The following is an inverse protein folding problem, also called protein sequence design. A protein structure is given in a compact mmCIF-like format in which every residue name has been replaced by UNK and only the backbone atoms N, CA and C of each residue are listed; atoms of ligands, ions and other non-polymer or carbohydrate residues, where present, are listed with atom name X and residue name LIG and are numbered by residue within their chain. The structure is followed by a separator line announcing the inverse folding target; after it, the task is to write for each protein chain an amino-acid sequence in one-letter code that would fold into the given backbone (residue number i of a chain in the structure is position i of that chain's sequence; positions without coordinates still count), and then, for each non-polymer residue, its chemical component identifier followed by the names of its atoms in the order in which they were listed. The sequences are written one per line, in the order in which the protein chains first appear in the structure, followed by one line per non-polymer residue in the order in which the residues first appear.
data_IF_976701913815
#
_entry.id   IF_976701913815
#
_cell.length_a   1.000
_cell.length_b   1.000
_cell.length_c   1.000
_cell.angle_alpha   90.00
_cell.angle_beta   90.00
_cell.angle_gamma   90.00
#
_symmetry.space_group_name_H-M   'P 1'
#
loop_
_entity.id
_entity.type
_entity.pdbx_description
1 polymer ?
#
# COMPACT_ATOMS: atom_id res chain seq x y z
N UNK A 1 18.86 15.04 -12.71
CA UNK A 1 18.33 13.82 -12.74
C UNK A 1 18.57 13.31 -11.12
N UNK A 2 17.12 13.76 -10.42
CA UNK A 2 17.05 13.31 -9.11
C UNK A 2 17.08 11.72 -8.70
N UNK A 3 17.60 11.33 -8.66
CA UNK A 3 17.77 9.55 -8.51
C UNK A 3 16.97 9.40 -7.54
N UNK A 4 15.97 8.27 -7.45
CA UNK A 4 15.53 7.58 -6.06
C UNK A 4 16.79 7.21 -5.05
N UNK A 5 16.07 7.49 -4.09
CA UNK A 5 17.02 7.18 -2.68
C UNK A 5 17.14 5.90 -2.06
N UNK A 6 18.35 4.94 -2.23
CA UNK A 6 18.32 3.52 -1.86
C UNK A 6 17.60 3.31 -0.61
N UNK A 7 17.82 4.23 0.67
CA UNK A 7 17.69 4.68 1.74
C UNK A 7 16.51 4.74 1.75
N UNK A 8 15.69 5.19 0.41
CA UNK A 8 14.10 5.04 1.22
C UNK A 8 13.49 3.91 0.87
N UNK A 9 13.96 2.90 -0.49
CA UNK A 9 13.62 1.74 0.03
C UNK A 9 13.65 1.02 0.42
N UNK A 10 14.97 0.77 1.63
CA UNK A 10 15.36 0.48 2.59
C UNK A 10 14.07 0.71 4.17
N UNK A 11 13.50 1.89 4.05
CA UNK A 11 12.61 2.14 4.54
C UNK A 11 11.20 2.24 4.54
N UNK A 12 10.55 1.96 3.37
CA UNK A 12 9.15 2.08 2.73
C UNK A 12 9.03 0.95 1.56
N UNK A 13 10.11 0.22 0.88
CA UNK A 13 10.41 -0.30 0.39
C UNK A 13 9.49 -1.42 -0.24
N UNK A 14 8.71 -1.76 1.26
CA UNK A 14 7.83 -2.75 1.29
C UNK A 14 6.30 -2.80 0.35
N UNK A 15 6.02 -1.59 0.18
CA UNK A 15 4.45 -1.15 -0.18
C UNK A 15 5.04 0.68 -1.62
N UNK A 16 6.12 1.27 -1.57
CA UNK A 16 6.35 2.41 -2.01
C UNK A 16 7.05 1.97 -3.26
N UNK A 17 6.43 2.11 -4.25
CA UNK A 17 6.56 1.77 -5.97
C UNK A 17 7.14 2.81 -6.61
N UNK A 18 8.13 3.19 -6.99
CA UNK A 18 8.40 4.08 -7.91
C UNK A 18 8.24 3.93 -9.42
N UNK A 19 8.04 4.76 -9.98
CA UNK A 19 7.90 4.48 -12.00
C UNK A 19 9.01 5.17 -12.45
N UNK A 20 9.96 4.59 -13.36
CA UNK A 20 11.17 5.24 -13.51
C UNK A 20 10.57 6.26 -14.80
N UNK A 21 9.75 5.91 -15.62
CA UNK A 21 8.92 6.38 -16.90
C UNK A 21 7.95 7.72 -16.68
N UNK A 22 7.37 7.63 -15.62
CA UNK A 22 6.52 8.77 -14.52
C UNK A 22 7.94 9.88 -13.76
N UNK A 23 8.61 9.19 -13.21
CA UNK A 23 9.25 10.17 -12.16
C UNK A 23 8.48 9.97 -11.18
N UNK A 24 6.86 9.33 -10.70
CA UNK A 24 6.85 9.14 -9.44
C UNK A 24 6.09 7.63 -8.85
N UNK A 25 6.13 8.12 -7.20
CA UNK A 25 5.74 7.38 -6.40
C UNK A 25 4.54 6.82 -6.45
N UNK A 26 4.42 5.32 -5.96
CA UNK A 26 2.89 4.68 -6.07
C UNK A 26 2.53 3.88 -4.66
N UNK A 27 1.41 3.62 -4.10
CA UNK A 27 1.28 2.65 -3.28
C UNK A 27 0.80 1.60 -3.57
N UNK A 28 1.75 0.01 -3.20
CA UNK A 28 1.32 -1.60 -4.11
C UNK A 28 0.04 -1.61 -3.11
N UNK A 29 -0.26 -1.29 -1.73
CA UNK A 29 -1.25 -1.89 -1.13
C UNK A 29 -2.52 -0.96 -0.94
N UNK A 30 -2.28 0.40 -1.31
CA UNK A 30 -3.67 1.13 -1.78
C UNK A 30 -3.89 1.08 -3.10
N UNK A 31 -3.49 0.70 -4.14
CA UNK A 31 -3.45 0.15 -5.66
C UNK A 31 -4.35 -1.02 -5.34
N UNK A 32 -4.12 -2.50 -4.33
CA UNK A 32 -4.62 -3.46 -4.49
C UNK A 32 -5.94 -3.74 -3.89
N UNK A 33 -5.69 -2.64 -2.81
CA UNK A 33 -6.64 -2.79 -1.74
C UNK A 33 -7.77 -1.92 -1.48
N UNK A 34 -7.92 -0.61 -2.13
CA UNK A 34 -8.29 0.93 -2.46
C UNK A 34 -10.16 0.60 -1.64
N UNK A 35 -10.50 0.23 -0.73
CA UNK A 35 -11.55 -0.53 0.08
C UNK A 35 -12.83 0.47 -0.22
N UNK A 36 -12.67 1.93 -0.31
CA UNK A 36 -14.06 2.41 -0.66
C UNK A 36 -14.16 4.10 -1.05
N UNK A 37 -14.43 3.82 -2.48
CA UNK A 37 -15.04 4.63 -3.70
C UNK A 37 -15.35 6.17 -3.21
N UNK A 38 -15.47 6.20 -1.76
CA UNK A 38 -16.44 7.17 -0.66
C UNK A 38 -15.91 8.24 -0.58
N UNK A 39 -14.68 8.60 -0.30
CA UNK A 39 -13.64 9.59 0.33
C UNK A 39 -12.16 9.85 -0.19
N UNK A 40 -12.32 10.15 -1.53
CA UNK A 40 -11.06 9.97 -1.59
C UNK A 40 -10.54 11.25 -1.91
N UNK A 41 -9.89 11.40 -1.08
CA UNK A 41 -8.90 12.47 -1.05
C UNK A 41 -8.02 13.17 -1.65
N UNK A 42 -7.31 14.28 -1.65
CA UNK A 42 -6.35 14.36 -3.04
C UNK A 42 -5.08 13.22 -2.46
N UNK A 43 -4.93 13.40 -1.64
CA UNK A 43 -3.29 12.12 -1.11
C UNK A 43 -3.77 10.62 -1.48
N UNK A 44 -4.80 10.26 -1.80
CA UNK A 44 -4.98 9.10 -2.34
C UNK A 44 -4.49 8.65 -3.44
N UNK A 45 -5.63 9.71 -4.47
CA UNK A 45 -5.09 9.87 -6.09
C UNK A 45 -3.89 10.17 -5.93
N UNK A 46 -2.98 10.60 -5.41
CA UNK A 46 -1.87 10.67 -5.65
C UNK A 46 -0.60 9.55 -5.64
N UNK A 47 -1.41 8.38 -5.15
CA UNK A 47 -0.37 7.49 -3.97
C UNK A 47 -1.20 5.91 -5.34
N UNK A 48 -2.41 6.12 -5.87
CA UNK A 48 -3.06 5.22 -6.57
C UNK A 48 -3.41 5.43 -8.14
N UNK A 49 -3.61 6.74 -8.33
CA UNK A 49 -4.16 6.63 -9.45
C UNK A 49 -2.85 8.05 -10.44
N UNK A 50 -2.32 9.01 -10.16
CA UNK A 50 -1.52 9.92 -10.60
C UNK A 50 -0.17 9.20 -10.27
N UNK A 51 0.09 8.74 -9.18
CA UNK A 51 1.61 9.19 -9.13
C UNK A 51 1.66 10.33 -7.94
N UNK A 52 2.59 9.59 -7.14
CA UNK A 52 2.75 11.13 -5.96
C UNK A 52 4.78 11.01 -6.47
N UNK A 53 4.37 12.65 -7.27
CA UNK A 53 5.63 13.34 -7.47
C UNK A 53 6.59 14.44 -6.93
N UNK A 54 5.78 14.21 -5.62
CA UNK A 54 6.85 14.89 -4.41
C UNK A 54 7.59 13.57 -3.69
N UNK A 55 7.47 12.47 -3.73
CA UNK A 55 8.44 11.73 -3.20
C UNK A 55 9.72 12.13 -2.87
N UNK A 56 10.59 12.87 -2.94
CA UNK A 56 11.42 13.27 -2.33
C UNK A 56 11.45 14.01 -1.21
N UNK A 57 9.90 14.81 -0.49
CA UNK A 57 9.58 14.99 0.80
C UNK A 57 9.28 14.04 1.28
N UNK A 58 9.82 13.68 2.33
CA UNK A 58 9.24 12.44 3.27
C UNK A 58 8.05 12.66 3.87
N UNK A 59 7.87 14.14 4.39
CA UNK A 59 6.69 14.34 5.24
C UNK A 59 5.20 13.81 4.35
N UNK A 60 5.63 14.19 2.76
CA UNK A 60 4.13 13.66 1.97
C UNK A 60 4.28 12.04 2.20
N UNK A 61 5.05 11.14 2.50
CA UNK A 61 4.76 10.18 2.18
C UNK A 61 4.45 9.34 4.12
N UNK A 62 4.91 10.18 4.70
CA UNK A 62 4.36 9.99 6.07
C UNK A 62 2.84 10.29 5.97
N UNK A 63 2.61 11.44 5.62
CA UNK A 63 1.02 11.83 6.10
C UNK A 63 0.20 10.48 5.09
N UNK A 64 0.31 10.14 4.05
CA UNK A 64 0.12 9.26 3.34
C UNK A 64 -0.32 7.78 4.67
N UNK A 65 1.11 7.52 5.22
CA UNK A 65 1.29 6.10 6.05
C UNK A 65 0.09 6.73 7.26
N UNK A 66 -0.07 7.97 7.37
CA UNK A 66 -0.81 8.36 8.73
C UNK A 66 -1.10 7.58 9.87
N UNK A 67 -1.97 7.80 10.60
CA UNK A 67 -1.85 7.00 12.13
C UNK A 67 -2.84 5.28 11.66
N UNK A 68 -2.55 4.48 12.63
CA UNK A 68 -3.20 3.51 12.49
C UNK A 68 -4.86 3.07 12.04
N UNK A 69 -5.07 4.10 11.88
CA UNK A 69 -6.77 4.33 10.90
C UNK A 69 -6.52 4.60 10.13
N UNK A 70 -5.36 4.88 9.02
CA UNK A 70 -5.00 5.36 7.72
C UNK A 70 -6.05 4.53 6.82
N UNK A 71 -6.13 5.24 5.55
CA UNK A 71 -6.41 4.37 4.24
C UNK A 71 -5.52 3.20 3.86
N UNK A 72 -3.50 3.66 4.08
CA UNK A 72 -2.87 2.74 4.02
C UNK A 72 -2.58 1.40 4.89
N UNK A 73 -2.64 1.82 6.55
CA UNK A 73 -2.76 0.31 7.42
C UNK A 73 -3.75 0.26 7.17
N UNK A 74 -4.94 0.33 6.92
CA UNK A 74 -6.15 -0.59 6.93
C UNK A 74 -6.18 -1.39 5.08
N UNK A 75 -5.52 -1.16 3.83
CA UNK A 75 -4.88 -1.69 3.04
C UNK A 75 -3.58 -2.50 3.39
N UNK A 76 -2.68 -2.01 4.10
CA UNK A 76 -1.92 -2.77 4.45
C UNK A 76 -2.10 -4.24 5.30
N UNK A 77 -2.96 -4.14 6.40
CA UNK A 77 -4.12 -5.49 7.32
C UNK A 77 -5.01 -6.38 6.53
N UNK A 78 -5.52 -5.51 4.96
CA UNK A 78 -6.14 -6.37 4.02
C UNK A 78 -5.52 -7.10 3.34
N UNK A 79 -3.97 -6.61 2.83
CA UNK A 79 -2.77 -7.46 2.76
C UNK A 79 -2.25 -8.41 3.35
N UNK A 80 -2.46 -8.63 4.82
CA UNK A 80 -1.26 -9.07 5.59
C UNK A 80 -2.39 -10.59 5.73
N UNK A 81 -4.01 -9.99 5.93
CA UNK A 81 -4.77 -11.02 6.02
C UNK A 81 -5.27 -11.86 4.88
N UNK A 82 -4.79 -11.41 3.44
CA UNK A 82 -4.82 -12.16 2.17
C UNK A 82 -3.52 -13.21 2.12
N UNK A 83 -2.38 -12.49 2.93
CA UNK A 83 -1.17 -13.30 2.65
C UNK A 83 -1.34 -15.09 4.35
N UNK A 84 -2.41 -14.57 4.71
CA UNK A 84 -2.31 -15.67 6.00
C UNK A 84 -3.35 -16.96 5.59
N UNK A 85 -2.68 -17.75 4.86
CA UNK A 85 -3.52 -19.06 4.27
C UNK A 85 -4.44 -19.72 5.11
N UNK A 86 -3.76 -19.66 6.32
CA UNK A 86 -4.18 -20.88 7.80
C UNK A 86 -5.72 -20.07 7.61
N UNK A 87 -6.23 -18.75 7.64
CA UNK A 87 -7.06 -18.45 7.47
C UNK A 87 -8.23 -18.44 6.06
N UNK A 88 -7.17 -18.56 5.25
CA UNK A 88 -8.74 -18.95 4.16
C UNK A 88 -9.68 -20.07 4.23
N UNK A 89 -10.63 -20.07 3.45
CA UNK A 89 -11.82 -20.48 3.37
C UNK A 89 -11.64 -21.89 2.91
N UNK A 90 -11.12 -22.31 2.45
CA UNK A 90 -10.97 -24.01 2.14
C UNK A 90 -9.75 -24.70 2.70
N UNK A 91 -9.36 -23.90 3.42
CA UNK A 91 -7.85 -24.59 4.73
C UNK A 91 -9.19 -24.61 5.53
N UNK A 92 -10.25 -24.00 6.43
CA UNK A 92 -11.03 -24.22 7.18
C UNK A 92 -12.00 -25.27 6.53
N UNK A 93 -12.57 -25.29 5.20
CA UNK A 93 -12.97 -26.31 5.10
C UNK A 93 -12.52 -28.06 4.95
N UNK A 94 -11.07 -27.90 4.80
CA UNK A 94 -10.18 -28.97 5.14
C UNK A 94 -10.25 -29.54 6.14
N UNK A 95 -10.39 -28.59 7.57
CA UNK A 95 -9.90 -28.56 8.70
C UNK A 95 -11.74 -29.35 9.05
N UNK A 96 -12.57 -29.04 8.84
CA UNK A 96 -13.98 -29.26 9.04
C UNK A 96 -14.16 -31.17 8.31
N UNK A 97 -13.37 -31.82 7.26
CA UNK A 97 -13.77 -32.73 6.24
C UNK A 97 -12.99 -33.82 7.26
N UNK A 98 -11.75 -33.60 7.79
CA UNK A 98 -10.72 -34.28 8.96
C UNK A 98 -11.34 -34.21 9.95
N UNK A 99 -12.53 -34.09 10.73
CA UNK A 99 -12.95 -33.85 11.90
C UNK A 99 -14.40 -35.15 11.90
#
# INVERSE_FOLDING_TARGET
MRRFNLKWYEEFGFWLEYSVSKDTCFCLYCYLFDMEVGDSGSTQEAFVGVGFKNWHKKDGVKVHVGDHKSAHNRCYQACQDLMKQKQHIDVTFSNISDQ
#
